data_IF_687886616027
#
_entry.id   IF_687886616027
#
_cell.length_a   1.000
_cell.length_b   1.000
_cell.length_c   1.000
_cell.angle_alpha   90.00
_cell.angle_beta   90.00
_cell.angle_gamma   90.00
#
_symmetry.space_group_name_H-M   'P 1'
#
loop_
_entity.id
_entity.type
_entity.pdbx_description
1 polymer ?
#
# COMPACT_ATOMS: atom_id res chain seq x y z
N UNK A 1 32.02 4.14 15.01
CA UNK A 1 30.37 3.63 14.16
C UNK A 1 31.31 2.12 13.37
N UNK A 2 32.15 1.76 14.24
CA UNK A 2 32.73 0.68 13.89
C UNK A 2 32.33 -0.79 14.07
N UNK A 3 32.13 -1.09 15.24
CA UNK A 3 31.81 -2.80 16.16
C UNK A 3 30.19 -2.72 15.74
N UNK A 4 29.37 -1.40 15.64
CA UNK A 4 28.11 -2.32 15.10
C UNK A 4 27.77 -2.56 13.87
N UNK A 5 28.50 -1.97 12.55
CA UNK A 5 29.10 -2.34 11.15
C UNK A 5 29.67 -3.83 10.94
N UNK A 6 30.50 -3.37 12.00
CA UNK A 6 31.25 -5.38 11.78
C UNK A 6 30.42 -6.11 12.10
N UNK A 7 29.68 -6.29 13.50
CA UNK A 7 28.86 -6.93 13.47
C UNK A 7 27.77 -7.54 12.49
N UNK A 8 27.22 -6.17 12.02
CA UNK A 8 26.16 -6.57 10.72
C UNK A 8 26.58 -6.48 9.33
N UNK A 9 27.54 -6.83 9.03
CA UNK A 9 28.96 -7.44 8.30
C UNK A 9 28.97 -6.22 7.15
N UNK A 10 28.57 -5.00 7.48
CA UNK A 10 28.50 -4.18 6.29
C UNK A 10 30.03 -2.86 6.27
N UNK A 11 30.50 -2.93 5.51
CA UNK A 11 31.94 -2.45 4.83
C UNK A 11 32.14 -0.90 4.85
N UNK A 12 30.65 -0.52 4.02
CA UNK A 12 30.49 0.79 3.55
C UNK A 12 29.76 1.32 3.65
N UNK A 13 29.34 1.63 4.76
CA UNK A 13 27.84 2.90 5.36
C UNK A 13 27.71 4.15 5.43
N UNK A 14 27.79 4.63 4.74
CA UNK A 14 27.52 6.15 4.81
C UNK A 14 26.64 6.91 5.64
N UNK A 15 26.89 7.75 6.39
CA UNK A 15 25.66 8.11 7.96
C UNK A 15 24.72 8.96 7.24
N UNK A 16 24.81 9.17 5.67
CA UNK A 16 23.35 9.24 5.10
C UNK A 16 22.92 8.15 4.30
N UNK A 17 23.15 7.25 4.64
CA UNK A 17 22.13 6.03 4.55
C UNK A 17 21.06 5.50 5.36
N UNK A 18 21.32 5.90 6.55
CA UNK A 18 20.68 5.64 7.77
C UNK A 18 19.78 6.78 7.86
N UNK A 19 19.87 8.35 7.39
CA UNK A 19 18.99 8.99 7.35
C UNK A 19 17.79 8.94 6.16
N UNK A 20 18.15 8.10 4.93
CA UNK A 20 17.86 7.62 4.12
C UNK A 20 16.60 6.71 3.96
N UNK A 21 17.21 5.41 4.99
CA UNK A 21 16.49 4.08 5.28
C UNK A 21 15.63 4.59 6.23
N UNK A 22 15.73 5.46 7.21
CA UNK A 22 14.82 6.15 8.21
C UNK A 22 13.53 6.51 7.10
N UNK A 23 14.03 7.78 6.31
CA UNK A 23 12.79 8.47 5.53
C UNK A 23 12.11 7.33 4.80
N UNK A 24 12.90 6.45 4.17
CA UNK A 24 11.79 5.38 3.18
C UNK A 24 10.93 4.68 4.28
N UNK A 25 11.60 4.31 5.39
CA UNK A 25 10.51 3.67 6.37
C UNK A 25 9.10 4.56 7.16
N UNK A 26 9.60 5.71 7.29
CA UNK A 26 8.67 6.91 7.85
C UNK A 26 7.78 7.02 6.09
N UNK A 27 8.28 7.01 5.21
CA UNK A 27 7.04 7.31 4.36
C UNK A 27 6.15 6.12 3.87
N UNK A 28 6.63 4.78 4.14
CA UNK A 28 6.21 3.77 3.85
C UNK A 28 5.03 3.87 5.06
N UNK A 29 5.11 3.88 6.61
CA UNK A 29 4.31 4.14 7.49
C UNK A 29 3.37 4.99 7.08
N UNK A 30 3.49 5.94 6.20
CA UNK A 30 2.52 6.92 5.70
C UNK A 30 2.71 8.47 6.30
N UNK A 31 3.59 8.41 6.58
CA UNK A 31 3.90 10.06 7.31
C UNK A 31 3.90 11.00 6.48
N UNK A 32 3.53 12.16 6.67
CA UNK A 32 4.19 13.32 5.78
C UNK A 32 5.17 13.95 5.50
N UNK A 33 5.65 14.64 4.70
CA UNK A 33 7.33 15.14 4.36
C UNK A 33 7.11 15.64 6.11
N UNK A 34 6.28 17.12 6.17
CA UNK A 34 6.97 17.62 7.36
C UNK A 34 6.77 17.05 8.88
N UNK A 35 6.04 15.83 9.04
CA UNK A 35 6.32 14.84 10.19
C UNK A 35 8.02 14.27 10.33
N UNK A 36 8.74 13.69 8.86
CA UNK A 36 9.51 13.34 8.72
C UNK A 36 10.42 14.50 9.33
N UNK A 37 10.47 15.39 8.50
CA UNK A 37 11.20 16.52 8.42
C UNK A 37 11.47 16.95 10.39
N UNK A 38 10.69 17.42 11.23
CA UNK A 38 10.63 17.32 12.26
C UNK A 38 11.34 16.37 13.17
N UNK A 39 11.11 14.68 12.80
CA UNK A 39 11.97 13.48 13.44
C UNK A 39 12.72 13.61 12.87
N UNK A 40 13.49 14.03 11.79
CA UNK A 40 14.83 14.28 11.34
C UNK A 40 15.56 15.16 11.81
N UNK A 41 15.14 16.09 12.31
CA UNK A 41 15.54 17.35 13.34
C UNK A 41 15.88 18.14 11.90
N UNK A 42 15.41 18.30 10.76
CA UNK A 42 15.46 19.22 10.04
C UNK A 42 15.14 20.67 10.00
N UNK A 43 16.30 21.69 9.97
CA UNK A 43 15.68 22.44 10.21
C UNK A 43 14.65 23.37 9.03
N UNK A 44 14.63 22.65 8.15
CA UNK A 44 14.55 23.43 6.88
C UNK A 44 13.54 22.61 5.90
N UNK A 45 12.55 22.95 5.34
CA UNK A 45 11.48 21.86 4.75
C UNK A 45 12.49 21.69 3.00
N UNK A 46 13.20 22.10 2.76
CA UNK A 46 14.60 21.98 0.99
C UNK A 46 15.06 20.76 1.84
N UNK A 47 15.28 20.43 2.88
CA UNK A 47 16.15 19.13 2.47
C UNK A 47 15.20 17.83 2.47
N UNK A 48 14.12 17.80 3.00
CA UNK A 48 12.73 16.93 3.09
C UNK A 48 12.09 16.86 1.37
N UNK A 49 12.39 17.65 0.72
CA UNK A 49 11.82 18.03 -0.82
C UNK A 49 11.94 16.59 -1.50
N UNK A 50 13.80 16.38 -0.70
CA UNK A 50 14.41 15.43 -1.69
C UNK A 50 13.30 14.00 -1.69
N UNK A 51 12.67 13.57 -0.62
CA UNK A 51 11.68 12.75 -0.37
C UNK A 51 10.52 12.72 -1.07
N UNK A 52 9.92 13.91 -1.65
CA UNK A 52 8.39 13.98 -1.73
C UNK A 52 7.83 13.51 -3.04
N UNK A 53 8.53 12.95 -4.08
CA UNK A 53 8.28 11.92 -5.31
C UNK A 53 8.13 10.70 -4.80
N UNK A 54 8.72 10.37 -3.64
CA UNK A 54 8.09 8.90 -2.91
C UNK A 54 6.79 8.73 -2.33
N UNK A 55 6.72 9.93 -1.37
CA UNK A 55 5.23 10.42 -0.53
C UNK A 55 4.19 10.32 -1.68
N UNK A 56 4.72 10.56 -2.64
CA UNK A 56 3.49 11.32 -3.96
C UNK A 56 3.03 9.55 -4.64
N UNK A 57 4.53 9.02 -4.77
CA UNK A 57 4.54 7.74 -4.93
C UNK A 57 3.35 6.63 -4.34
N UNK A 58 4.00 6.39 -3.10
CA UNK A 58 3.19 5.86 -1.86
C UNK A 58 1.82 6.20 -1.63
N UNK A 59 1.63 7.62 -1.74
CA UNK A 59 0.17 7.72 -1.12
C UNK A 59 -0.48 7.51 -2.68
N UNK A 60 -0.35 7.29 -3.46
CA UNK A 60 -1.39 7.03 -4.79
C UNK A 60 -1.12 5.62 -4.98
N UNK A 61 -0.40 4.82 -4.13
CA UNK A 61 -0.63 3.17 -4.40
C UNK A 61 -1.67 2.73 -2.89
N UNK A 62 -1.42 3.68 -1.75
CA UNK A 62 -2.42 3.66 -1.01
C UNK A 62 -3.98 3.87 -1.17
N UNK A 63 -4.00 5.14 -1.92
CA UNK A 63 -5.41 5.61 -2.70
C UNK A 63 -5.82 4.39 -3.35
N UNK A 64 -5.00 4.22 -4.38
CA UNK A 64 -5.41 2.81 -5.18
C UNK A 64 -6.05 1.17 -4.42
N UNK A 65 -5.07 1.29 -3.43
CA UNK A 65 -5.46 0.09 -2.46
C UNK A 65 -7.00 0.10 -1.56
N UNK A 66 -6.77 1.20 -1.49
CA UNK A 66 -8.66 1.45 -0.59
C UNK A 66 -9.21 1.36 -1.77
N UNK A 67 -9.18 2.24 -2.64
CA UNK A 67 -10.02 2.03 -4.16
C UNK A 67 -10.27 0.53 -4.26
N UNK A 68 -9.32 -0.37 -5.05
CA UNK A 68 -9.55 -1.86 -4.93
C UNK A 68 -10.61 -2.37 -3.61
N UNK A 69 -10.71 -2.17 -2.41
CA UNK A 69 -11.24 -2.58 -1.36
C UNK A 69 -12.60 -2.06 -1.74
N UNK A 70 -13.24 -0.71 -2.13
CA UNK A 70 -14.27 -0.27 -1.65
C UNK A 70 -14.53 -0.89 -2.92
N UNK A 71 -14.22 -1.14 -3.97
CA UNK A 71 -14.99 -1.39 -5.60
C UNK A 71 -15.33 -3.30 -4.91
N UNK A 72 -14.21 -4.26 -4.49
CA UNK A 72 -14.67 -5.52 -4.07
C UNK A 72 -15.68 -5.34 -3.47
N UNK A 73 -16.04 -4.37 -2.32
CA UNK A 73 -17.55 -4.64 -1.61
C UNK A 73 -18.62 -4.21 -2.31
N UNK A 74 -18.25 -3.00 -3.38
CA UNK A 74 -19.65 -2.88 -4.31
C UNK A 74 -19.48 -4.31 -5.09
N UNK A 75 -18.85 -4.94 -5.54
CA UNK A 75 -18.92 -5.77 -6.64
C UNK A 75 -19.79 -7.16 -5.49
N UNK A 76 -19.72 -7.15 -4.55
CA UNK A 76 -20.30 -8.79 -3.38
C UNK A 76 -21.49 -8.27 -3.52
N UNK A 77 -22.14 -7.13 -3.59
CA UNK A 77 -23.63 -6.80 -3.35
C UNK A 77 -24.20 -7.48 -5.01
N UNK A 78 -23.80 -7.47 -6.03
CA UNK A 78 -24.45 -7.46 -7.24
C UNK A 78 -24.61 -9.62 -7.66
N UNK A 79 -24.20 -9.92 -6.55
CA UNK A 79 -23.97 -12.18 -6.40
C UNK A 79 -24.92 -11.93 -5.63
N UNK A 80 -26.61 -11.92 -5.79
CA UNK A 80 -27.93 -12.79 -4.99
C UNK A 80 -28.77 -13.03 -6.05
N UNK A 81 -28.47 -13.36 -7.22
CA UNK A 81 -29.54 -13.61 -7.87
C UNK A 81 -29.71 -14.82 -8.35
N UNK A 82 -29.92 -15.74 -7.62
CA UNK A 82 -30.43 -17.32 -7.77
C UNK A 82 -31.36 -16.99 -8.57
N UNK A 83 -31.40 -17.49 -9.83
CA UNK A 83 -32.81 -17.73 -10.61
C UNK A 83 -33.51 -19.12 -10.18
N UNK A 84 -34.50 -19.13 -9.57
CA UNK A 84 -35.24 -20.56 -8.54
C UNK A 84 -36.29 -20.96 -10.16
N UNK A 85 -36.34 -20.52 -11.08
CA UNK A 85 -37.26 -20.69 -12.13
C UNK A 85 -36.59 -21.53 -13.56
N UNK A 86 -37.07 -22.98 -13.42
CA UNK A 86 -36.87 -23.88 -14.66
C UNK A 86 -36.78 -25.40 -14.22
N UNK A 87 -37.59 -26.07 -13.11
CA UNK A 87 -38.32 -27.16 -12.99
C UNK A 87 -39.90 -27.53 -13.36
N UNK A 88 -40.18 -27.03 -14.23
CA UNK A 88 -41.56 -27.38 -14.41
C UNK A 88 -42.13 -26.99 -16.30
N UNK A 89 -41.48 -28.85 -17.35
CA UNK A 89 -41.77 -29.05 -18.43
C UNK A 89 -41.28 -30.17 -18.50
N UNK A 90 -41.37 -31.36 -18.30
CA UNK A 90 -41.15 -32.49 -18.89
C UNK A 90 -41.30 -33.69 -18.71
N UNK A 91 -43.09 -33.50 -18.07
CA UNK A 91 -43.53 -35.33 -18.16
C UNK A 91 -44.69 -34.88 -18.45
N UNK A 92 -44.70 -34.35 -19.80
CA UNK A 92 -46.34 -34.61 -20.61
C UNK A 92 -46.28 -34.52 -21.95
N UNK A 93 -45.38 -35.53 -22.63
CA UNK A 93 -45.76 -35.89 -24.13
C UNK A 93 -44.85 -37.34 -24.53
N UNK A 94 -45.04 -38.33 -24.92
CA UNK A 94 -44.57 -39.71 -25.42
C UNK A 94 -45.57 -40.66 -24.81
N UNK A 95 -46.86 -40.77 -25.48
CA UNK A 95 -47.09 -41.67 -26.56
C UNK A 95 -46.28 -42.65 -27.19
N UNK A 96 -46.79 -43.83 -26.49
CA UNK A 96 -46.98 -45.35 -26.67
C UNK A 96 -48.42 -45.90 -26.42
#
# INVERSE_FOLDING_TARGET
MGRILEKAGIKDLRKHDLRHAFASFAIMAGLTLEEIGQLLGHLTPQTTKRYSHLVDSHRKKLTNAVGTQISSILQKQDQKVVNLTTRRNNQTKGEA
#
